data_IF_302623697266
#
_entry.id   IF_302623697266
#
_cell.length_a   1.000
_cell.length_b   1.000
_cell.length_c   1.000
_cell.angle_alpha   90.00
_cell.angle_beta   90.00
_cell.angle_gamma   90.00
#
_symmetry.space_group_name_H-M   'P 1'
#
loop_
_entity.id
_entity.type
_entity.pdbx_description
1 polymer ?
#
# COMPACT_ATOMS: atom_id res chain seq x y z
N UNK A 1 12.65 16.27 -56.26
CA UNK A 1 13.52 16.46 -54.77
C UNK A 1 12.42 16.47 -53.82
N UNK A 2 11.99 15.44 -53.15
CA UNK A 2 11.46 15.48 -51.62
C UNK A 2 11.51 16.74 -51.00
N UNK A 3 10.77 17.21 -50.27
CA UNK A 3 10.16 16.16 -48.78
C UNK A 3 8.78 16.40 -48.39
N UNK A 4 8.25 15.28 -47.93
CA UNK A 4 7.38 14.98 -47.26
C UNK A 4 7.54 15.31 -45.53
N UNK A 5 6.96 16.28 -45.36
CA UNK A 5 7.51 15.86 -43.24
C UNK A 5 5.51 15.53 -42.73
N UNK A 6 5.73 14.47 -42.86
CA UNK A 6 4.23 13.85 -42.24
C UNK A 6 4.86 13.15 -41.19
N UNK A 7 4.41 14.14 -39.97
CA UNK A 7 4.74 13.48 -38.15
C UNK A 7 3.90 12.37 -38.21
N UNK A 8 4.42 11.48 -37.78
CA UNK A 8 4.31 10.38 -37.52
C UNK A 8 3.80 10.63 -36.23
N UNK A 9 2.14 9.79 -35.82
CA UNK A 9 1.89 9.23 -34.46
C UNK A 9 2.74 8.36 -34.13
N UNK A 10 4.11 8.66 -33.06
CA UNK A 10 4.39 7.72 -32.01
C UNK A 10 3.57 6.92 -31.24
N UNK A 11 2.87 6.09 -31.91
CA UNK A 11 2.37 4.58 -31.21
C UNK A 11 3.44 4.32 -29.98
N UNK A 12 3.15 4.12 -28.76
CA UNK A 12 4.19 3.59 -27.89
C UNK A 12 4.76 2.12 -27.87
N UNK A 13 5.36 2.54 -27.72
CA UNK A 13 6.57 0.76 -28.30
C UNK A 13 5.47 -0.27 -27.03
N UNK A 14 5.38 -1.18 -27.95
CA UNK A 14 4.79 -1.87 -26.68
C UNK A 14 5.11 -2.76 -25.37
N UNK A 15 6.52 -2.98 -25.34
CA UNK A 15 6.95 -3.09 -24.15
C UNK A 15 7.15 -2.15 -23.40
N UNK A 16 7.15 -0.59 -23.20
CA UNK A 16 6.69 0.12 -21.87
C UNK A 16 5.03 -0.10 -21.95
N UNK A 17 4.00 -0.60 -22.67
CA UNK A 17 2.64 -0.80 -22.18
C UNK A 17 2.43 -1.19 -21.10
N UNK A 18 3.47 -2.99 -21.74
CA UNK A 18 3.39 -4.11 -21.06
C UNK A 18 4.01 -3.67 -19.54
N UNK A 19 5.26 -3.48 -19.67
CA UNK A 19 6.08 -2.58 -18.14
C UNK A 19 5.03 -1.97 -17.37
N UNK A 20 4.23 -0.88 -17.54
CA UNK A 20 3.57 0.07 -16.63
C UNK A 20 2.03 -1.12 -16.01
N UNK A 21 1.61 -1.94 -16.96
CA UNK A 21 0.83 -2.49 -16.19
C UNK A 21 1.19 -3.28 -15.34
N UNK A 22 2.31 -4.52 -15.69
CA UNK A 22 3.15 -5.09 -14.77
C UNK A 22 3.20 -4.81 -13.58
N UNK A 23 3.94 -3.27 -13.56
CA UNK A 23 4.50 -2.66 -12.39
C UNK A 23 3.08 -2.15 -11.86
N UNK A 24 2.03 -1.85 -12.11
CA UNK A 24 0.60 -1.32 -12.11
C UNK A 24 0.27 -2.55 -10.73
N UNK A 25 0.39 -3.96 -11.20
CA UNK A 25 -0.16 -4.82 -10.82
C UNK A 25 0.62 -5.81 -9.78
N UNK A 26 2.09 -5.12 -9.75
CA UNK A 26 3.02 -5.69 -8.45
C UNK A 26 2.95 -4.87 -7.63
N UNK A 27 3.13 -3.34 -7.84
CA UNK A 27 2.12 -2.24 -6.58
C UNK A 27 1.07 -2.53 -5.95
N UNK A 28 -0.21 -3.14 -6.87
CA UNK A 28 -1.19 -3.39 -6.21
C UNK A 28 -1.25 -4.30 -4.98
N UNK A 29 -0.68 -5.53 -5.43
CA UNK A 29 -0.29 -6.65 -4.53
C UNK A 29 0.61 -6.32 -3.49
N UNK A 30 1.30 -5.70 -3.77
CA UNK A 30 2.30 -5.19 -2.66
C UNK A 30 1.38 -4.41 -1.30
N UNK A 31 1.00 -3.68 -1.93
CA UNK A 31 0.13 -2.42 -1.11
C UNK A 31 -0.89 -3.51 -0.76
N UNK A 32 -1.83 -4.26 -1.05
CA UNK A 32 -2.47 -5.24 0.15
C UNK A 32 -2.29 -5.87 0.22
N UNK A 33 -0.91 -6.66 0.44
CA UNK A 33 -0.12 -7.28 1.56
C UNK A 33 -0.15 -6.67 2.93
N UNK A 34 0.15 -5.54 2.86
CA UNK A 34 0.67 -4.31 3.83
C UNK A 34 -0.67 -4.16 4.72
N UNK A 35 -1.82 -3.81 3.95
CA UNK A 35 -3.26 -4.03 3.92
C UNK A 35 -3.58 -5.00 5.12
N UNK A 36 -3.39 -6.14 4.48
CA UNK A 36 -3.35 -7.50 5.20
C UNK A 36 -2.61 -7.83 6.62
N UNK A 37 -1.30 -7.37 6.54
CA UNK A 37 -0.73 -7.47 7.85
C UNK A 37 -1.17 -6.40 8.79
N UNK A 38 -1.69 -5.41 8.54
CA UNK A 38 -1.91 -4.18 9.47
C UNK A 38 -3.40 -4.74 10.08
N UNK A 39 -4.10 -5.22 9.10
CA UNK A 39 -5.65 -5.48 9.66
C UNK A 39 -5.29 -6.47 10.99
N UNK A 40 -4.37 -8.03 10.46
CA UNK A 40 -3.99 -9.07 11.63
C UNK A 40 -3.50 -8.45 12.92
N UNK A 41 -2.92 -7.26 12.55
CA UNK A 41 -2.41 -6.33 13.62
C UNK A 41 -3.16 -5.96 14.75
N UNK A 42 -3.96 -4.77 13.98
CA UNK A 42 -5.32 -4.61 14.37
C UNK A 42 -6.43 -5.52 15.07
N UNK A 43 -6.51 -6.98 14.90
CA UNK A 43 -7.43 -7.78 15.30
C UNK A 43 -6.54 -7.80 16.48
N UNK A 44 -5.14 -8.37 16.48
CA UNK A 44 -4.84 -8.58 17.70
C UNK A 44 -4.65 -7.74 19.09
N UNK A 45 -4.39 -6.14 18.56
CA UNK A 45 -4.64 -5.08 19.44
C UNK A 45 -6.19 -5.11 19.92
N UNK A 46 -6.94 -5.18 19.14
CA UNK A 46 -8.39 -5.03 19.03
C UNK A 46 -8.94 -6.44 20.78
N UNK A 47 -8.86 -7.20 20.35
CA UNK A 47 -8.63 -8.35 21.38
C UNK A 47 -8.33 -8.17 22.93
N UNK A 48 -6.66 -7.66 22.90
CA UNK A 48 -6.29 -7.25 24.08
C UNK A 48 -6.97 -6.23 24.48
N UNK A 49 -7.47 -5.04 23.95
CA UNK A 49 -7.90 -3.96 24.52
C UNK A 49 -9.48 -4.63 25.41
N UNK A 50 -10.18 -5.39 24.57
CA UNK A 50 -11.12 -6.25 25.19
C UNK A 50 -11.12 -6.88 26.26
N UNK A 51 -10.03 -7.62 26.77
CA UNK A 51 -9.72 -9.19 27.57
C UNK A 51 -9.74 -8.18 28.60
N UNK A 52 -8.55 -6.86 28.35
CA UNK A 52 -7.73 -6.08 29.67
C UNK A 52 -8.00 -4.95 30.50
N UNK A 53 -8.01 -5.26 31.67
CA UNK A 53 -8.83 -3.83 32.19
C UNK A 53 -7.76 -2.79 32.86
N UNK A 54 -5.96 -3.07 32.74
CA UNK A 54 -4.99 -2.73 32.89
C UNK A 54 -4.57 -1.09 32.12
N UNK A 55 -5.07 -0.01 32.89
CA UNK A 55 -5.29 1.41 32.12
C UNK A 55 -3.82 2.01 31.67
N UNK A 56 -2.95 1.04 31.89
CA UNK A 56 -1.41 1.58 31.56
C UNK A 56 -1.27 0.74 29.83
N UNK A 57 -1.40 -0.64 30.08
CA UNK A 57 -1.29 -1.49 28.95
C UNK A 57 -2.50 -1.07 27.49
N UNK A 58 -3.66 -0.70 28.03
CA UNK A 58 -5.23 -0.32 27.46
C UNK A 58 -4.76 0.92 26.56
N UNK A 59 -4.19 2.18 27.52
CA UNK A 59 -3.41 3.08 26.67
C UNK A 59 -2.45 3.03 25.77
N UNK A 60 -1.47 1.73 25.75
CA UNK A 60 -0.58 1.50 24.73
C UNK A 60 -1.08 1.54 23.69
N UNK A 61 -1.89 -0.16 23.92
CA UNK A 61 -2.86 -0.48 22.35
C UNK A 61 -3.40 -0.15 22.33
N UNK A 62 -4.29 1.01 22.65
CA UNK A 62 -4.84 1.92 21.74
C UNK A 62 -4.37 2.77 20.87
N UNK A 63 -2.83 3.27 21.61
CA UNK A 63 -1.77 4.47 20.71
C UNK A 63 -1.25 3.55 19.39
N UNK A 64 -1.14 1.83 19.78
CA UNK A 64 -0.45 1.29 18.56
C UNK A 64 -1.67 1.29 17.62
N UNK A 65 -3.12 0.74 18.33
CA UNK A 65 -4.40 0.70 17.15
C UNK A 65 -4.71 1.79 16.46
N UNK A 66 -4.82 3.23 16.90
CA UNK A 66 -4.55 4.21 16.47
C UNK A 66 -3.57 4.34 15.24
N UNK A 67 -2.51 4.11 15.64
CA UNK A 67 -1.04 4.44 14.29
C UNK A 67 -1.45 3.52 13.50
N UNK A 68 -1.87 2.05 13.43
CA UNK A 68 -2.08 0.91 12.86
C UNK A 68 -3.18 1.53 11.56
N UNK A 69 -4.21 2.07 12.19
CA UNK A 69 -5.09 2.71 11.31
C UNK A 69 -5.00 3.34 10.49
N UNK A 70 -4.29 4.79 11.02
CA UNK A 70 -3.97 5.88 10.10
C UNK A 70 -2.74 5.34 9.05
N UNK A 71 -1.81 4.38 9.20
CA UNK A 71 -0.85 3.64 8.50
C UNK A 71 -2.12 2.89 7.37
N UNK A 72 -3.06 2.06 7.53
CA UNK A 72 -4.08 1.26 6.80
C UNK A 72 -5.11 2.30 5.78
N UNK A 73 -4.72 3.88 6.58
CA UNK A 73 -5.64 4.78 5.62
C UNK A 73 -4.79 5.41 4.89
N UNK A 74 -3.80 5.17 5.03
CA UNK A 74 -2.74 6.03 3.99
C UNK A 74 -2.04 4.92 3.01
N UNK A 75 -2.32 3.57 3.36
CA UNK A 75 -1.93 3.00 2.00
C UNK A 75 -3.57 2.51 1.03
N UNK A 76 -4.58 2.49 2.11
CA UNK A 76 -5.44 2.79 1.17
C UNK A 76 -5.79 3.57 -0.14
N UNK A 77 -5.60 4.90 0.32
CA UNK A 77 -5.36 6.49 -0.25
C UNK A 77 -3.92 6.47 -1.34
N UNK A 78 -2.86 5.55 -1.43
CA UNK A 78 -1.73 5.09 -2.27
C UNK A 78 -2.76 4.36 -3.00
N UNK A 79 -3.36 2.99 -2.46
CA UNK A 79 -3.82 2.19 -3.78
C UNK A 79 -5.00 3.13 -4.66
N UNK A 80 -5.67 4.07 -3.93
CA UNK A 80 -6.84 4.20 -4.12
C UNK A 80 -6.21 5.75 -5.47
N UNK A 81 -4.90 6.17 -5.45
CA UNK A 81 -4.66 7.31 -6.10
C UNK A 81 -3.46 6.90 -7.13
N UNK A 82 -3.26 6.17 -7.16
CA UNK A 82 -2.22 5.88 -7.83
C UNK A 82 -2.30 4.48 -8.80
N UNK A 83 -2.76 3.12 -7.75
CA UNK A 83 -2.70 2.31 -8.45
C UNK A 83 -4.36 2.11 -9.30
N UNK A 84 -3.58 1.07 -10.51
CA UNK A 84 -4.96 1.26 -11.33
C UNK A 84 -6.31 -0.07 -11.12
N UNK A 85 -7.64 0.20 -10.25
CA UNK A 85 -8.16 -0.89 -10.37
C UNK A 85 -9.52 -0.81 -10.49
N UNK A 86 -10.10 -0.10 -11.85
CA UNK A 86 -11.06 -0.29 -12.66
C UNK A 86 -11.29 -1.01 -13.92
N UNK A 87 -12.18 -1.62 -14.02
CA UNK A 87 -12.37 -1.92 -15.22
C UNK A 87 -11.75 -1.73 -16.62
N UNK A 88 -11.56 -0.22 -16.68
CA UNK A 88 -10.95 0.55 -17.17
C UNK A 88 -9.29 0.32 -17.71
N UNK A 89 -9.13 -0.42 -16.42
CA UNK A 89 -7.71 -1.09 -16.30
C UNK A 89 -7.16 -2.16 -17.03
N UNK A 90 -8.33 -2.53 -17.11
CA UNK A 90 -8.14 -4.53 -17.93
C UNK A 90 -7.55 -4.12 -19.30
N UNK A 91 -6.67 -4.95 -19.79
CA UNK A 91 -6.16 -4.59 -21.05
C UNK A 91 -6.57 -5.17 -22.03
N UNK A 92 -7.88 -4.20 -22.25
CA UNK A 92 -8.95 -4.27 -23.60
C UNK A 92 -7.87 -3.62 -24.77
N UNK A 93 -6.60 -4.45 -25.11
CA UNK A 93 -6.06 -3.80 -26.49
C UNK A 93 -5.89 -2.46 -26.83
N UNK A 94 -6.19 -1.31 -26.02
CA UNK A 94 -5.62 -0.13 -26.68
C UNK A 94 -5.43 1.00 -25.50
N UNK A 95 -5.50 1.22 -23.95
CA UNK A 95 -5.10 1.33 -22.94
C UNK A 95 -3.30 2.07 -22.59
N UNK A 96 -3.62 2.99 -23.25
CA UNK A 96 -1.92 3.83 -23.27
C UNK A 96 -1.56 4.15 -21.65
N UNK A 97 -0.53 3.67 -21.44
CA UNK A 97 0.26 4.40 -19.93
C UNK A 97 -0.10 5.65 -19.67
N UNK A 98 0.27 6.22 -20.75
CA UNK A 98 -0.06 8.17 -20.63
C UNK A 98 -1.83 8.38 -19.97
N UNK A 99 -2.59 7.21 -19.34
CA UNK A 99 -3.40 7.24 -18.28
C UNK A 99 -3.08 7.69 -17.41
N UNK A 100 -3.46 9.27 -16.67
CA UNK A 100 -2.45 9.74 -15.40
C UNK A 100 -2.53 8.79 -14.53
N UNK A 101 -3.26 7.55 -14.26
CA UNK A 101 -2.72 6.88 -13.21
C UNK A 101 -2.05 6.00 -13.39
N UNK A 102 -1.44 5.54 -14.92
CA UNK A 102 -0.34 4.87 -15.24
C UNK A 102 0.72 4.93 -15.19
N UNK A 103 0.78 6.45 -15.36
CA UNK A 103 2.50 6.61 -15.34
C UNK A 103 3.17 7.57 -14.08
N UNK A 104 1.94 7.37 -12.99
CA UNK A 104 2.36 7.45 -11.70
C UNK A 104 3.22 6.57 -10.83
N UNK A 105 3.57 5.49 -11.52
CA UNK A 105 4.19 4.22 -11.16
C UNK A 105 5.89 4.33 -10.30
N UNK A 106 6.22 5.38 -11.01
CA UNK A 106 7.60 6.07 -10.61
C UNK A 106 7.48 6.75 -9.27
N UNK A 107 6.24 7.47 -9.12
CA UNK A 107 6.34 8.04 -7.71
C UNK A 107 5.86 7.21 -6.81
N UNK A 108 5.09 6.21 -7.32
CA UNK A 108 4.60 4.98 -5.76
C UNK A 108 5.82 5.01 -5.07
N UNK A 109 6.59 4.46 -5.81
CA UNK A 109 8.00 3.36 -5.19
C UNK A 109 8.25 4.36 -3.75
N UNK A 110 8.62 5.73 -4.10
CA UNK A 110 9.23 6.68 -2.89
C UNK A 110 7.87 6.74 -1.84
N UNK A 111 6.84 6.71 -1.90
CA UNK A 111 5.86 6.78 -1.34
C UNK A 111 5.46 5.57 -0.73
N UNK A 112 5.86 4.51 -0.91
CA UNK A 112 5.45 3.25 -1.12
C UNK A 112 6.50 3.26 0.11
N UNK A 113 7.75 3.51 -0.20
CA UNK A 113 9.17 3.12 0.56
C UNK A 113 8.98 3.90 2.42
N UNK A 114 8.34 4.80 2.08
CA UNK A 114 7.86 5.58 3.23
C UNK A 114 6.73 5.35 4.45
N UNK A 115 6.44 4.70 3.45
CA UNK A 115 5.33 3.71 4.39
C UNK A 115 5.45 2.16 4.81
N UNK A 116 6.33 2.10 4.17
CA UNK A 116 6.71 0.53 4.68
C UNK A 116 7.77 0.86 5.84
N UNK A 117 8.82 1.92 6.14
CA UNK A 117 9.88 2.07 6.99
C UNK A 117 9.02 2.48 8.07
N UNK A 118 7.86 3.69 7.77
CA UNK A 118 6.96 3.69 8.93
C UNK A 118 6.22 2.63 9.76
N UNK A 119 5.32 1.73 8.60
CA UNK A 119 4.93 0.38 9.11
C UNK A 119 5.62 -0.74 9.68
N UNK A 120 6.74 -0.52 9.37
CA UNK A 120 7.68 -1.44 10.13
C UNK A 120 8.22 -1.04 11.00
N UNK A 121 8.74 0.27 11.51
CA UNK A 121 9.05 0.90 13.11
C UNK A 121 7.43 0.60 13.69
N UNK A 122 6.76 0.88 13.26
CA UNK A 122 5.28 0.56 14.14
C UNK A 122 5.31 -1.01 14.60
N UNK A 123 5.25 -1.90 13.79
CA UNK A 123 5.17 -3.00 14.00
C UNK A 123 6.16 -3.46 14.97
N UNK A 124 7.45 -3.25 14.68
CA UNK A 124 8.37 -3.77 15.53
C UNK A 124 7.97 -3.53 16.72
N UNK A 125 7.85 -2.15 17.25
CA UNK A 125 7.11 -1.49 18.74
C UNK A 125 6.10 -2.17 19.00
N UNK A 126 5.32 -2.48 18.24
CA UNK A 126 3.86 -3.14 18.10
C UNK A 126 4.24 -4.21 19.23
N UNK A 127 4.83 -5.39 18.20
CA UNK A 127 5.44 -6.92 18.76
C UNK A 127 6.30 -6.95 20.06
N UNK A 128 7.00 -5.85 20.03
CA UNK A 128 7.89 -5.66 21.28
C UNK A 128 6.68 -5.01 22.85
N UNK A 129 5.88 -4.88 22.61
CA UNK A 129 4.86 -4.46 23.47
C UNK A 129 3.97 -5.94 23.69
N UNK A 130 3.49 -6.44 22.50
CA UNK A 130 2.64 -7.77 22.71
C UNK A 130 3.43 -8.93 23.17
N UNK A 131 4.64 -8.75 23.47
CA UNK A 131 5.99 -9.79 23.75
C UNK A 131 5.56 -9.50 25.16
N UNK A 132 5.84 -7.98 26.03
CA UNK A 132 5.89 -8.20 27.02
C UNK A 132 4.53 -8.18 27.79
N UNK A 133 3.19 -8.19 27.05
CA UNK A 133 1.74 -8.79 27.56
C UNK A 133 2.17 -10.36 27.58
N UNK A 134 2.30 -10.87 26.37
CA UNK A 134 2.33 -12.57 26.70
C UNK A 134 3.28 -13.20 27.91
N UNK A 135 4.61 -12.18 28.14
CA UNK A 135 5.23 -12.62 29.24
C UNK A 135 4.89 -12.47 30.77
N UNK A 136 3.96 -11.37 30.75
CA UNK A 136 3.03 -10.90 31.92
C UNK A 136 2.08 -12.26 32.45
N UNK A 137 1.71 -13.35 30.97
CA UNK A 137 0.80 -14.32 31.47
C UNK A 137 -0.90 -13.07 31.29
N UNK A 138 -0.62 -12.07 30.29
CA UNK A 138 -1.98 -11.50 30.78
C UNK A 138 -2.60 -12.09 28.98
N UNK A 139 -2.13 -12.55 28.30
CA UNK A 139 -2.78 -12.93 26.84
C UNK A 139 -3.63 -14.42 27.00
#
# INVERSE_FOLDING_TARGET
>A
MTDKLISSPLGEEPSLVQNCHHQNQVWATAIAHYEQEIDQLLTLLSDLLDTHSYQNLRHRAFAYHGSMNHLKSRFQRLRLDMVCESLVCMPTGSQTCREPRFGLYKTIESHFQLLTDEFNRVKAGCYQFLSVVVTLNIL
#
